data_IF_863654742630
#
_entry.id   IF_863654742630
#
_cell.length_a   1.000
_cell.length_b   1.000
_cell.length_c   1.000
_cell.angle_alpha   90.00
_cell.angle_beta   90.00
_cell.angle_gamma   90.00
#
_symmetry.space_group_name_H-M   'P 1'
#
loop_
_entity.id
_entity.type
_entity.pdbx_description
1 polymer ?
#
# COMPACT_ATOMS: atom_id res chain seq x y z
N UNK A 1 -32.87 -14.19 41.76
CA UNK A 1 -31.31 -14.90 41.62
C UNK A 1 -31.45 -15.93 40.12
N UNK A 2 -32.61 -16.78 40.10
CA UNK A 2 -32.48 -18.04 39.07
C UNK A 2 -32.63 -17.10 37.29
N UNK A 3 -33.68 -16.05 37.77
CA UNK A 3 -33.57 -14.96 36.52
C UNK A 3 -31.78 -14.41 35.86
N UNK A 4 -31.06 -13.99 36.88
CA UNK A 4 -30.05 -13.95 36.52
C UNK A 4 -28.68 -14.40 35.87
N UNK A 5 -29.36 -15.98 36.57
CA UNK A 5 -28.20 -17.37 36.59
C UNK A 5 -28.79 -17.50 35.30
N UNK A 6 -30.49 -17.78 34.67
CA UNK A 6 -30.91 -18.11 33.50
C UNK A 6 -30.49 -16.89 32.00
N UNK A 7 -30.41 -15.62 32.54
CA UNK A 7 -30.07 -14.80 32.06
C UNK A 7 -28.98 -14.56 31.23
N UNK A 8 -27.68 -14.91 32.20
CA UNK A 8 -25.90 -15.01 32.21
C UNK A 8 -25.97 -16.57 31.19
N UNK A 9 -26.94 -17.24 31.15
CA UNK A 9 -26.76 -18.85 30.46
C UNK A 9 -27.25 -18.88 28.90
N UNK A 10 -28.47 -17.68 28.54
CA UNK A 10 -28.73 -17.36 27.64
C UNK A 10 -27.40 -16.06 26.47
N UNK A 11 -27.20 -15.06 27.54
CA UNK A 11 -26.36 -14.58 26.98
C UNK A 11 -24.88 -14.87 26.56
N UNK A 12 -24.40 -16.44 27.52
CA UNK A 12 -23.64 -17.12 27.13
C UNK A 12 -23.78 -17.46 25.73
N UNK A 13 -25.05 -18.57 25.75
CA UNK A 13 -25.13 -19.31 24.23
C UNK A 13 -24.83 -18.06 22.95
N UNK A 14 -25.69 -17.08 22.89
CA UNK A 14 -25.84 -15.82 22.03
C UNK A 14 -24.55 -15.78 21.77
N UNK A 15 -23.56 -15.48 22.44
CA UNK A 15 -22.33 -15.13 22.25
C UNK A 15 -21.27 -15.82 21.82
N UNK A 16 -21.85 -16.98 22.21
CA UNK A 16 -20.89 -18.52 21.76
C UNK A 16 -21.26 -18.56 19.93
N UNK A 17 -22.34 -18.62 20.14
CA UNK A 17 -23.02 -18.31 18.41
C UNK A 17 -22.52 -17.21 17.23
N UNK A 18 -22.43 -16.09 17.70
CA UNK A 18 -21.74 -14.58 17.42
C UNK A 18 -20.55 -14.74 17.19
N UNK A 19 -19.81 -15.54 18.59
CA UNK A 19 -18.37 -15.24 18.20
C UNK A 19 -17.80 -16.68 16.94
N UNK A 20 -18.69 -17.58 17.03
CA UNK A 20 -18.51 -18.69 16.06
C UNK A 20 -19.02 -18.15 14.82
N UNK A 21 -19.90 -17.14 14.51
CA UNK A 21 -20.58 -16.38 13.04
C UNK A 21 -19.28 -15.66 12.75
N UNK A 22 -18.46 -14.55 13.61
CA UNK A 22 -17.95 -13.53 13.45
C UNK A 22 -16.36 -14.19 13.25
N UNK A 23 -15.93 -15.33 13.43
CA UNK A 23 -15.08 -16.18 12.93
C UNK A 23 -15.04 -16.76 11.71
N UNK A 24 -16.00 -16.94 11.31
CA UNK A 24 -16.49 -17.65 9.96
C UNK A 24 -16.23 -16.01 8.97
N UNK A 25 -16.89 -15.41 9.37
CA UNK A 25 -16.93 -14.35 8.44
C UNK A 25 -15.62 -13.34 8.88
N UNK A 26 -14.76 -13.56 9.76
CA UNK A 26 -13.26 -12.71 9.86
C UNK A 26 -12.28 -13.30 8.41
N UNK A 27 -12.62 -14.89 8.75
CA UNK A 27 -11.77 -15.74 7.79
C UNK A 27 -11.95 -15.56 6.30
N UNK A 28 -13.25 -15.39 6.17
CA UNK A 28 -13.63 -14.58 4.69
C UNK A 28 -12.79 -13.43 4.33
N UNK A 29 -13.10 -12.39 5.22
CA UNK A 29 -12.88 -10.96 5.04
C UNK A 29 -10.82 -10.59 5.31
N UNK A 30 -10.58 -11.65 5.91
CA UNK A 30 -8.77 -11.91 5.91
C UNK A 30 -8.47 -12.42 4.43
N UNK A 31 -9.29 -13.26 4.23
CA UNK A 31 -9.12 -13.88 2.81
C UNK A 31 -8.88 -13.03 1.40
N UNK A 32 -10.21 -12.19 1.56
CA UNK A 32 -10.68 -11.16 0.87
C UNK A 32 -9.53 -9.98 0.62
N UNK A 33 -8.88 -9.55 1.55
CA UNK A 33 -7.96 -8.45 2.14
C UNK A 33 -7.14 -8.62 2.01
N UNK A 34 -6.31 -10.37 2.19
CA UNK A 34 -4.89 -10.71 1.67
C UNK A 34 -4.75 -10.35 0.12
N UNK A 35 -5.90 -11.27 -0.71
CA UNK A 35 -5.88 -10.98 -1.85
C UNK A 35 -6.27 -9.46 -2.73
N UNK A 36 -6.93 -8.47 -2.13
CA UNK A 36 -6.99 -7.15 -2.30
C UNK A 36 -5.45 -6.44 -2.33
N UNK A 37 -4.77 -6.85 -0.86
CA UNK A 37 -3.35 -6.16 -0.51
C UNK A 37 -2.52 -7.24 -1.63
N UNK A 38 -2.39 -8.17 -2.31
CA UNK A 38 -1.67 -9.25 -2.86
C UNK A 38 -1.79 -8.01 -4.13
N UNK A 39 -2.68 -8.07 -4.73
CA UNK A 39 -3.16 -7.22 -6.28
C UNK A 39 -2.09 -6.09 -6.02
N UNK A 40 -2.74 -5.25 -5.26
CA UNK A 40 -2.31 -3.67 -4.91
C UNK A 40 -0.83 -3.67 -5.05
N UNK A 41 -0.04 -4.94 -4.30
CA UNK A 41 1.05 -5.18 -4.41
C UNK A 41 1.84 -5.42 -5.55
N UNK A 42 1.01 -6.66 -6.73
CA UNK A 42 1.51 -6.76 -8.01
C UNK A 42 1.28 -5.93 -8.92
N UNK A 43 0.37 -5.16 -8.53
CA UNK A 43 -0.25 -3.61 -9.78
C UNK A 43 1.21 -2.73 -9.61
N UNK A 44 0.98 -2.27 -8.51
CA UNK A 44 2.39 -1.67 -7.99
C UNK A 44 3.79 -1.99 -8.50
N UNK A 45 4.32 -3.43 -8.09
CA UNK A 45 5.29 -3.81 -8.54
C UNK A 45 5.04 -4.00 -10.25
N UNK A 46 4.04 -4.19 -11.48
CA UNK A 46 4.07 -4.31 -12.70
C UNK A 46 4.28 -2.55 -12.85
N UNK A 47 3.72 -1.44 -12.40
CA UNK A 47 3.95 -0.10 -12.38
C UNK A 47 5.51 0.47 -12.48
N UNK A 48 6.23 -0.10 -11.40
CA UNK A 48 7.44 0.17 -10.45
C UNK A 48 8.42 -0.25 -12.11
N UNK A 49 8.26 -1.29 -13.14
CA UNK A 49 9.49 -1.75 -14.08
C UNK A 49 10.11 -2.38 -13.59
N UNK A 50 9.42 -3.87 -13.56
CA UNK A 50 10.75 -4.77 -14.34
C UNK A 50 11.32 -4.97 -15.65
N UNK A 51 11.99 -4.08 -15.82
CA UNK A 51 12.45 -3.68 -16.86
C UNK A 51 13.81 -5.03 -16.82
N UNK A 52 13.53 -5.80 -17.78
CA UNK A 52 14.66 -6.85 -17.90
C UNK A 52 15.89 -7.32 -16.36
N UNK A 53 15.77 -8.41 -16.26
CA UNK A 53 16.05 -9.52 -15.76
C UNK A 53 17.69 -9.22 -16.59
N UNK A 54 18.59 -8.72 -16.16
CA UNK A 54 20.00 -9.01 -16.99
C UNK A 54 20.38 -10.39 -17.08
N UNK A 55 20.94 -10.60 -18.10
CA UNK A 55 20.78 -12.10 -17.85
C UNK A 55 22.28 -13.16 -17.01
N UNK A 56 21.57 -13.65 -16.43
CA UNK A 56 22.64 -14.52 -15.70
C UNK A 56 23.71 -15.06 -16.24
N UNK A 57 24.98 -14.32 -17.09
CA UNK A 57 25.91 -14.67 -17.70
C UNK A 57 27.19 -15.05 -16.57
N UNK A 58 26.93 -16.57 -16.27
CA UNK A 58 28.70 -17.10 -15.72
C UNK A 58 29.84 -16.40 -15.25
N UNK A 59 29.67 -15.53 -14.62
CA UNK A 59 30.40 -15.85 -13.41
C UNK A 59 29.96 -15.47 -11.79
N UNK A 60 30.50 -15.61 -10.78
CA UNK A 60 29.66 -15.83 -9.39
C UNK A 60 29.34 -14.17 -8.96
N UNK A 61 28.21 -13.90 -9.20
CA UNK A 61 27.79 -12.42 -9.11
C UNK A 61 26.72 -12.74 -8.41
N UNK A 62 26.73 -12.49 -6.73
CA UNK A 62 25.49 -12.87 -5.91
C UNK A 62 25.13 -11.37 -5.55
N UNK A 63 24.26 -11.22 -6.71
CA UNK A 63 23.30 -10.47 -6.32
C UNK A 63 22.46 -10.46 -5.79
N UNK A 64 22.31 -9.59 -4.48
CA UNK A 64 20.95 -9.31 -3.54
C UNK A 64 20.50 -7.84 -3.76
N UNK A 65 18.89 -7.77 -4.06
CA UNK A 65 17.76 -6.89 -4.23
C UNK A 65 17.45 -6.62 -3.14
N UNK A 66 16.85 -5.79 -2.31
CA UNK A 66 16.54 -5.52 -1.41
C UNK A 66 15.28 -3.80 -1.65
N UNK A 67 14.23 -4.38 -1.28
CA UNK A 67 13.38 -3.46 -2.31
C UNK A 67 12.39 -2.96 -0.76
N UNK A 68 12.41 -1.54 -0.07
CA UNK A 68 11.02 -0.71 0.89
C UNK A 68 10.35 0.03 0.22
N UNK A 69 9.33 -0.03 0.64
CA UNK A 69 8.52 1.18 0.22
C UNK A 69 8.15 2.03 1.91
N UNK A 70 8.14 3.25 1.09
CA UNK A 70 8.02 4.39 2.68
C UNK A 70 6.59 5.24 2.17
N UNK A 71 5.68 5.78 3.15
CA UNK A 71 4.92 6.32 3.01
C UNK A 71 5.39 7.85 3.31
N UNK A 72 5.54 8.96 3.00
CA UNK A 72 5.64 10.36 3.45
C UNK A 72 4.53 11.05 3.16
N UNK A 73 3.99 11.82 4.56
CA UNK A 73 3.20 12.84 4.57
C UNK A 73 3.74 14.22 5.32
N UNK A 74 3.35 14.82 3.98
CA UNK A 74 4.11 16.35 4.06
C UNK A 74 4.50 17.10 2.90
N UNK A 75 4.18 18.44 2.92
CA UNK A 75 3.98 19.21 1.90
C UNK A 75 5.77 19.67 1.76
N UNK A 76 6.48 19.40 2.41
CA UNK A 76 8.02 20.16 2.00
C UNK A 76 8.43 19.06 1.30
N UNK A 77 7.76 17.61 0.13
CA UNK A 77 8.25 16.94 -0.77
C UNK A 77 8.42 17.31 -1.86
N UNK A 78 7.96 18.72 -2.43
CA UNK A 78 7.59 19.13 -3.74
C UNK A 78 9.04 19.16 -4.74
N UNK A 79 10.15 18.71 -4.04
CA UNK A 79 11.37 18.70 -4.62
C UNK A 79 12.45 17.26 -4.90
N UNK A 80 11.63 16.01 -4.18
CA UNK A 80 12.70 14.84 -4.59
C UNK A 80 11.95 14.36 -5.98
N UNK A 81 13.66 14.42 -7.09
CA UNK A 81 13.90 14.17 -8.18
C UNK A 81 12.87 12.80 -8.16
N UNK A 82 11.89 12.67 -9.37
CA UNK A 82 11.37 11.06 -9.55
C UNK A 82 11.93 10.18 -9.74
N UNK A 83 13.13 9.94 -10.15
CA UNK A 83 14.17 8.73 -9.80
C UNK A 83 15.71 9.41 -9.67
N UNK A 84 16.12 8.54 -8.82
CA UNK A 84 17.45 8.64 -8.51
C UNK A 84 18.66 7.27 -8.45
N UNK A 85 19.34 7.41 -8.68
CA UNK A 85 20.00 6.20 -8.82
C UNK A 85 21.59 6.44 -8.41
N UNK A 86 21.97 5.63 -7.18
CA UNK A 86 23.50 5.68 -6.83
C UNK A 86 24.16 5.01 -7.24
N UNK A 87 25.56 4.22 -7.76
CA UNK A 87 26.27 3.08 -7.84
C UNK A 87 27.15 3.84 -6.99
N UNK A 88 27.79 2.70 -6.08
CA UNK A 88 28.99 2.66 -5.10
C UNK A 88 29.52 1.42 -5.56
N UNK A 89 30.88 1.45 -5.63
CA UNK A 89 31.58 0.28 -5.91
C UNK A 89 32.73 0.27 -5.02
N UNK A 90 32.89 -1.08 -4.32
CA UNK A 90 33.77 -1.17 -3.44
C UNK A 90 34.54 -2.89 -3.86
N UNK A 91 36.28 -2.69 -3.05
CA UNK A 91 36.39 -4.13 -3.16
C UNK A 91 36.39 -5.29 -1.30
N UNK A 92 36.19 -5.90 -1.47
CA UNK A 92 36.12 -6.74 -0.38
C UNK A 92 37.26 -7.53 0.24
N UNK A 93 37.70 -7.52 1.24
CA UNK A 93 38.64 -8.27 1.63
C UNK A 93 39.76 -9.70 0.94
N UNK A 94 38.58 -10.08 0.22
CA UNK A 94 39.42 -11.14 -0.54
C UNK A 94 39.54 -10.56 -2.15
N UNK A 95 39.11 -9.41 -2.88
CA UNK A 95 39.65 -8.42 -3.76
C UNK A 95 38.52 -8.74 -4.80
N UNK A 96 37.21 -9.14 -4.08
CA UNK A 96 36.11 -9.25 -5.48
C UNK A 96 35.72 -7.81 -5.40
N UNK A 97 34.92 -7.40 -6.38
CA UNK A 97 34.41 -5.72 -6.78
C UNK A 97 32.70 -5.92 -6.22
N UNK A 98 31.90 -5.31 -5.54
CA UNK A 98 31.31 -4.95 -4.89
C UNK A 98 30.39 -4.02 -5.07
N UNK A 99 29.48 -4.28 -6.68
CA UNK A 99 28.59 -2.58 -6.84
C UNK A 99 27.62 -2.39 -6.04
N UNK A 100 27.06 -1.36 -5.06
CA UNK A 100 25.69 -1.02 -4.90
C UNK A 100 25.42 -0.46 -5.51
N UNK A 101 24.44 -0.66 -6.53
CA UNK A 101 23.05 0.12 -7.00
C UNK A 101 22.01 0.24 -5.80
N UNK A 102 21.85 1.86 -5.52
CA UNK A 102 20.36 2.17 -4.90
C UNK A 102 19.73 3.10 -6.05
N UNK A 103 18.09 2.82 -6.29
CA UNK A 103 17.16 3.43 -7.15
C UNK A 103 16.26 3.70 -5.81
N UNK A 104 16.30 5.37 -6.08
CA UNK A 104 14.76 6.00 -5.15
C UNK A 104 14.22 6.25 -6.35
N UNK A 105 12.60 5.78 -6.38
CA UNK A 105 12.04 6.30 -7.43
C UNK A 105 10.55 6.88 -6.73
N UNK A 106 9.92 7.95 -6.66
CA UNK A 106 9.05 8.53 -6.57
C UNK A 106 7.54 7.55 -7.74
N UNK A 107 7.11 6.59 -7.21
CA UNK A 107 5.60 5.68 -7.51
C UNK A 107 4.46 6.81 -7.86
N UNK A 108 4.40 7.15 -6.54
CA UNK A 108 2.81 7.97 -6.90
C UNK A 108 3.04 9.33 -6.00
N UNK A 109 2.55 10.18 -6.67
CA UNK A 109 2.67 11.41 -5.44
C UNK A 109 0.39 12.00 -5.49
N UNK A 110 0.07 12.32 -4.19
CA UNK A 110 -0.95 12.87 -3.99
C UNK A 110 -1.33 13.44 -3.49
N UNK A 111 -1.77 14.53 -4.59
CA UNK A 111 -1.62 16.15 -4.18
C UNK A 111 -3.51 15.87 -3.74
N UNK A 112 -3.19 16.17 -2.40
CA UNK A 112 -5.26 16.47 -2.15
C UNK A 112 -5.50 17.73 -2.13
N UNK A 113 -4.97 18.45 -3.11
CA UNK A 113 -5.07 20.45 -3.76
C UNK A 113 -6.60 19.10 -4.65
N UNK A 114 -6.79 18.16 -4.99
CA UNK A 114 -7.62 17.37 -6.36
C UNK A 114 -8.85 17.18 -5.72
N UNK A 115 -9.11 17.40 -4.64
CA UNK A 115 -9.96 17.00 -4.17
C UNK A 115 -11.35 17.98 -3.78
N UNK A 116 -10.63 19.16 -4.21
CA UNK A 116 -11.73 20.20 -3.99
C UNK A 116 -12.12 20.57 -5.14
N UNK A 117 -11.88 20.17 -6.31
CA UNK A 117 -12.60 20.97 -7.70
C UNK A 117 -13.63 20.06 -8.59
N UNK A 118 -14.08 19.14 -7.72
CA UNK A 118 -15.73 18.72 -7.98
C UNK A 118 -16.98 18.87 -7.45
N UNK A 119 -16.93 19.83 -6.68
CA UNK A 119 -17.92 20.48 -6.54
C UNK A 119 -18.22 22.56 -6.56
N UNK A 120 -18.65 22.39 -7.00
CA UNK A 120 -18.78 24.17 -7.91
C UNK A 120 -19.52 24.19 -9.47
N UNK A 121 -20.22 23.52 -9.42
CA UNK A 121 -20.60 23.74 -11.26
C UNK A 121 -22.29 23.50 -10.95
N UNK A 122 -23.26 23.65 -10.07
CA UNK A 122 -24.62 24.45 -10.03
C UNK A 122 -24.94 24.93 -8.71
N UNK A 123 -24.84 25.91 -9.33
CA UNK A 123 -25.80 27.56 -9.45
C UNK A 123 -25.61 28.85 -9.85
N UNK A 124 -26.23 28.72 -11.56
CA UNK A 124 -26.29 29.96 -12.07
C UNK A 124 -27.83 29.70 -13.15
N UNK A 125 -28.35 30.41 -12.45
CA UNK A 125 -29.88 29.69 -13.74
C UNK A 125 -31.18 30.49 -12.91
N UNK A 126 -31.44 31.10 -11.71
CA UNK A 126 -32.87 31.55 -11.52
C UNK A 126 -32.87 33.13 -11.65
N UNK A 127 -32.78 33.89 -12.80
CA UNK A 127 -33.02 34.95 -13.34
C UNK A 127 -34.42 35.13 -13.05
N UNK A 128 -35.29 35.75 -11.82
CA UNK A 128 -36.45 36.24 -12.12
C UNK A 128 -36.54 37.85 -12.82
N UNK A 129 -36.85 38.18 -13.52
CA UNK A 129 -37.46 39.37 -13.67
C UNK A 129 -38.79 39.80 -13.14
N UNK A 130 -38.62 40.80 -11.85
CA UNK A 130 -39.73 41.45 -11.99
C UNK A 130 -39.58 42.74 -11.70
N UNK A 131 -40.65 43.96 -11.54
CA UNK A 131 -42.31 43.70 -11.91
C UNK A 131 -42.98 44.30 -13.28
#
# INVERSE_FOLDING_TARGET
MWTFVTQLLVTLVLLSFFLVSCQNVMHIVRGSLCFVLKHIHQELDKELGESEGLSDDEETISTRVVRRRVFLKGNELQNIPGEQVTEEQFTDEQGNIVTKKVIRKVVRQIDTSSAEAAQEYEEDHTSTPNP
#
